data_IF_891396094009
#
_entry.id   IF_891396094009
#
_cell.length_a   1.000
_cell.length_b   1.000
_cell.length_c   1.000
_cell.angle_alpha   90.00
_cell.angle_beta   90.00
_cell.angle_gamma   90.00
#
_symmetry.space_group_name_H-M   'P 1'
#
loop_
_entity.id
_entity.type
_entity.pdbx_description
1 polymer ?
#
# COMPACT_ATOMS: atom_id res chain seq x y z
N UNK A 1 -0.12 0.90 42.31
CA UNK A 1 -0.76 1.49 41.04
C UNK A 1 0.46 1.86 40.30
N UNK A 2 0.61 1.31 38.83
CA UNK A 2 1.82 1.41 38.32
C UNK A 2 1.20 1.68 36.89
N UNK A 3 1.10 3.16 36.32
CA UNK A 3 1.38 3.97 35.06
C UNK A 3 2.37 3.63 34.11
N UNK A 4 2.43 3.16 32.82
CA UNK A 4 3.20 3.14 31.80
C UNK A 4 3.14 3.75 30.93
N UNK A 5 4.38 4.64 30.10
CA UNK A 5 3.87 5.31 28.79
C UNK A 5 5.06 5.60 27.86
N UNK A 6 4.99 6.61 27.22
CA UNK A 6 6.02 7.24 26.24
C UNK A 6 7.04 8.11 27.38
N UNK A 7 8.29 8.27 27.08
CA UNK A 7 9.14 8.72 27.74
C UNK A 7 8.89 10.08 27.49
N UNK A 8 7.79 10.73 26.51
CA UNK A 8 7.54 12.61 26.80
C UNK A 8 6.18 12.45 27.79
N UNK A 9 5.88 11.79 28.33
CA UNK A 9 4.68 11.61 29.44
C UNK A 9 5.45 11.24 30.58
N UNK A 10 6.67 11.44 31.16
CA UNK A 10 7.37 11.70 31.79
C UNK A 10 7.04 12.66 33.21
N UNK A 11 6.33 13.50 32.80
CA UNK A 11 6.75 15.21 33.58
C UNK A 11 5.04 14.66 34.07
N UNK A 12 3.84 14.00 33.27
CA UNK A 12 2.39 14.31 33.43
C UNK A 12 2.43 13.02 34.68
N UNK A 13 3.10 11.96 34.39
CA UNK A 13 3.13 10.44 35.33
C UNK A 13 3.66 10.97 37.00
N UNK A 14 4.76 10.93 36.50
CA UNK A 14 5.21 11.99 37.71
C UNK A 14 4.30 13.25 38.83
N UNK A 15 3.97 13.78 37.98
CA UNK A 15 3.16 14.73 38.55
C UNK A 15 1.82 13.90 39.82
N UNK A 16 1.63 13.18 38.94
CA UNK A 16 0.39 12.20 39.01
C UNK A 16 1.01 11.49 40.42
N UNK A 17 2.16 10.92 40.04
CA UNK A 17 2.73 9.92 41.24
C UNK A 17 2.79 10.90 42.71
N UNK A 18 3.04 12.33 42.27
CA UNK A 18 3.36 13.19 43.79
C UNK A 18 1.93 13.52 44.52
N UNK A 19 0.85 13.79 43.67
CA UNK A 19 -0.26 13.75 43.93
C UNK A 19 -0.86 12.77 45.00
N UNK A 20 -0.83 11.37 44.39
CA UNK A 20 -1.18 10.71 45.23
C UNK A 20 -0.85 10.17 46.69
N UNK A 21 1.11 10.41 46.52
CA UNK A 21 2.17 10.69 47.41
C UNK A 21 0.96 11.61 48.58
N UNK A 22 0.91 13.31 48.40
CA UNK A 22 1.00 14.27 48.95
C UNK A 22 -0.55 13.83 49.56
N UNK A 23 -1.74 13.15 48.73
CA UNK A 23 -3.36 13.13 49.48
C UNK A 23 -3.16 12.03 50.29
N UNK A 24 -1.85 11.30 50.72
CA UNK A 24 -2.09 9.92 51.59
C UNK A 24 -2.86 8.93 50.88
N UNK A 25 -2.85 8.61 49.66
CA UNK A 25 -4.07 7.35 48.69
C UNK A 25 -3.09 6.48 48.76
N UNK A 26 -1.90 6.33 49.07
CA UNK A 26 -1.03 4.89 48.96
C UNK A 26 0.36 5.47 47.90
N UNK A 27 0.30 3.93 47.34
CA UNK A 27 1.69 4.55 46.41
C UNK A 27 1.55 4.14 44.98
N UNK A 28 2.46 4.96 43.89
CA UNK A 28 2.10 4.86 42.54
C UNK A 28 3.40 5.48 41.72
N UNK A 29 3.55 4.39 40.90
CA UNK A 29 5.03 4.11 40.07
C UNK A 29 4.55 4.81 38.86
N UNK A 30 5.51 4.91 37.88
CA UNK A 30 5.79 5.18 37.02
C UNK A 30 6.74 4.56 35.95
N UNK A 31 6.34 4.09 34.69
CA UNK A 31 7.32 3.87 33.78
C UNK A 31 7.49 3.92 32.16
N UNK A 32 8.55 4.92 31.92
CA UNK A 32 8.20 5.19 30.81
C UNK A 32 9.21 4.48 29.65
N UNK A 33 9.15 4.35 28.17
CA UNK A 33 9.94 3.51 27.28
C UNK A 33 10.26 4.63 26.89
N UNK A 34 11.49 4.71 25.54
CA UNK A 34 11.38 5.46 24.95
C UNK A 34 10.31 5.59 23.83
N UNK A 35 10.24 6.68 22.92
CA UNK A 35 9.60 6.81 21.93
C UNK A 35 10.21 6.44 20.75
N UNK A 36 9.10 5.44 19.64
CA UNK A 36 9.95 5.35 18.93
C UNK A 36 9.63 6.31 17.65
N UNK A 37 10.37 6.64 16.92
CA UNK A 37 10.81 7.92 15.40
C UNK A 37 10.86 6.68 14.53
N UNK A 38 11.13 7.54 13.61
CA UNK A 38 11.63 7.29 12.02
C UNK A 38 13.39 7.57 12.31
N UNK A 39 14.24 6.85 11.91
CA UNK A 39 15.60 7.35 11.40
C UNK A 39 16.23 9.03 11.21
N UNK A 40 15.11 10.13 10.55
CA UNK A 40 14.56 11.31 10.29
C UNK A 40 14.56 11.90 11.22
N UNK A 41 14.04 11.41 12.28
CA UNK A 41 13.68 12.31 13.61
C UNK A 41 11.84 12.47 13.74
N UNK A 42 11.35 11.78 12.64
CA UNK A 42 9.80 12.38 12.44
C UNK A 42 9.10 11.15 13.23
N UNK A 43 7.82 11.12 13.82
CA UNK A 43 6.52 10.92 14.19
C UNK A 43 6.64 9.48 13.48
N UNK A 44 6.84 8.31 13.89
CA UNK A 44 6.41 6.41 13.60
C UNK A 44 5.13 6.72 13.43
N UNK A 45 4.25 5.83 12.72
CA UNK A 45 3.04 5.61 12.31
C UNK A 45 2.33 6.76 11.73
N UNK A 46 3.02 7.17 11.31
CA UNK A 46 2.31 8.45 10.10
C UNK A 46 3.13 8.14 8.85
N UNK A 47 2.26 8.32 7.39
CA UNK A 47 2.35 8.01 6.32
C UNK A 47 2.24 9.39 5.52
N UNK A 48 2.11 9.57 4.36
CA UNK A 48 2.04 10.65 3.65
C UNK A 48 0.21 10.95 3.34
N UNK A 49 -0.31 9.76 3.78
CA UNK A 49 -2.03 10.10 3.89
C UNK A 49 -2.43 9.66 5.39
N UNK A 50 -1.80 10.05 6.51
CA UNK A 50 -2.05 9.87 7.41
C UNK A 50 -1.44 9.11 8.23
N UNK A 51 -2.28 8.65 9.40
CA UNK A 51 -2.24 7.69 10.19
C UNK A 51 -2.16 6.22 9.42
N UNK A 52 -1.25 5.55 9.74
CA UNK A 52 -1.15 3.99 9.60
C UNK A 52 -2.25 3.21 10.79
N UNK A 53 -3.55 2.33 10.48
CA UNK A 53 -4.53 1.60 11.45
C UNK A 53 -4.14 0.22 11.15
N UNK A 54 -4.40 -0.43 12.41
CA UNK A 54 -4.40 -1.75 12.53
C UNK A 54 -5.76 -2.36 11.62
N UNK A 55 -6.85 -1.52 12.01
CA UNK A 55 -8.15 -1.57 11.42
C UNK A 55 -8.01 -1.93 10.03
N UNK A 56 -8.98 -2.47 9.40
CA UNK A 56 -8.63 -3.10 7.84
C UNK A 56 -9.58 -2.20 6.94
N UNK A 57 -10.78 -1.78 7.79
CA UNK A 57 -11.46 -0.80 7.58
C UNK A 57 -11.41 0.88 7.14
N UNK A 58 -10.11 0.66 7.85
CA UNK A 58 -9.18 2.22 7.57
C UNK A 58 -7.90 1.89 6.75
N UNK A 59 -7.46 1.19 7.50
CA UNK A 59 -6.14 1.05 5.92
C UNK A 59 -6.22 -0.40 5.96
N UNK A 60 -6.04 -0.38 4.62
CA UNK A 60 -6.49 -1.99 3.74
C UNK A 60 -4.52 -2.82 4.19
N UNK A 61 -5.22 -4.39 4.07
CA UNK A 61 -4.24 -5.10 4.43
C UNK A 61 -2.53 -4.86 3.12
N UNK A 62 -3.17 -4.23 1.93
CA UNK A 62 -2.14 -3.81 1.57
C UNK A 62 -1.58 -2.48 1.57
N UNK A 63 -2.09 -1.30 1.90
CA UNK A 63 -1.19 -0.17 2.50
C UNK A 63 -0.68 -0.96 3.74
N UNK A 64 -1.28 -1.18 4.93
CA UNK A 64 -0.18 -1.69 5.78
C UNK A 64 0.71 -2.52 5.38
N UNK A 65 1.11 -3.09 4.88
CA UNK A 65 2.14 -4.45 4.07
C UNK A 65 2.88 -3.02 3.51
N UNK A 66 2.08 -2.21 2.57
CA UNK A 66 3.02 -1.24 1.93
C UNK A 66 4.15 -0.34 3.13
N UNK A 67 3.29 0.00 3.82
CA UNK A 67 4.17 0.63 5.28
C UNK A 67 5.07 0.38 5.73
N UNK A 68 4.93 -0.44 5.92
CA UNK A 68 6.30 -1.97 6.03
C UNK A 68 7.24 -1.71 5.32
N UNK A 69 7.08 -2.52 4.54
CA UNK A 69 7.95 -2.71 3.16
C UNK A 69 8.63 -1.74 2.47
N UNK A 70 8.07 -0.03 2.66
CA UNK A 70 8.71 0.99 2.34
C UNK A 70 9.55 1.91 3.25
N UNK A 71 10.08 0.98 5.14
CA UNK A 71 10.65 1.50 5.27
C UNK A 71 12.27 1.53 5.03
N UNK A 72 13.15 2.61 5.23
CA UNK A 72 14.60 2.79 5.43
C UNK A 72 15.11 1.31 5.82
N UNK A 73 16.20 1.20 5.41
CA UNK A 73 17.11 0.20 5.84
C UNK A 73 17.49 0.16 7.60
N UNK A 74 17.54 1.40 7.48
CA UNK A 74 18.01 1.72 9.03
C UNK A 74 16.68 1.75 10.26
N UNK A 75 15.47 1.94 9.69
CA UNK A 75 14.09 2.13 10.45
C UNK A 75 13.64 0.54 10.66
N UNK A 76 14.34 -0.21 9.18
CA UNK A 76 13.54 -1.65 9.35
C UNK A 76 14.72 -2.28 10.02
N UNK A 77 15.74 -2.53 10.13
CA UNK A 77 16.76 -3.38 11.40
C UNK A 77 16.30 -3.04 12.26
N UNK A 78 15.64 -1.45 12.88
CA UNK A 78 15.37 -1.03 14.48
C UNK A 78 14.03 -1.62 14.72
N UNK A 79 12.62 -1.62 13.42
CA UNK A 79 11.52 -2.16 13.37
C UNK A 79 11.26 -3.59 13.43
N UNK A 80 12.31 -4.80 13.05
CA UNK A 80 12.26 -6.11 13.05
C UNK A 80 12.59 -6.61 14.73
N UNK A 81 13.02 -5.61 14.99
CA UNK A 81 13.20 -6.12 16.45
C UNK A 81 11.95 -5.33 17.96
N UNK A 82 11.60 -4.45 17.36
CA UNK A 82 10.44 -3.93 17.90
C UNK A 82 9.36 -4.59 18.01
N UNK A 83 9.16 -4.63 16.53
CA UNK A 83 7.73 -5.01 15.51
C UNK A 83 7.09 -6.56 15.42
N UNK A 84 8.30 -7.28 15.29
CA UNK A 84 8.35 -9.13 15.08
C UNK A 84 8.39 -9.92 16.51
N UNK A 85 7.77 -11.03 16.25
CA UNK A 85 7.98 -11.99 17.62
C UNK A 85 9.04 -13.10 16.68
N UNK A 86 10.04 -13.12 15.94
CA UNK A 86 10.93 -13.27 15.53
C UNK A 86 12.42 -13.65 16.46
N UNK A 87 12.94 -14.29 16.57
CA UNK A 87 14.03 -14.90 17.73
C UNK A 87 15.48 -13.86 16.81
N UNK A 88 15.93 -13.66 17.49
CA UNK A 88 17.27 -13.08 17.75
C UNK A 88 18.25 -13.80 16.76
N UNK A 89 18.16 -15.00 16.61
CA UNK A 89 19.16 -15.70 15.75
C UNK A 89 18.44 -15.56 14.25
N UNK A 90 17.22 -15.61 14.09
CA UNK A 90 16.24 -15.04 12.98
C UNK A 90 16.29 -14.22 12.37
N UNK A 91 16.30 -13.26 13.37
CA UNK A 91 16.97 -11.31 12.95
C UNK A 91 18.02 -11.08 12.51
N UNK A 92 19.13 -12.00 12.79
CA UNK A 92 20.87 -11.80 12.66
C UNK A 92 21.10 -12.25 11.39
N UNK A 93 20.31 -13.30 11.02
CA UNK A 93 20.20 -14.13 9.90
C UNK A 93 19.62 -13.31 8.86
N UNK A 94 18.49 -12.46 8.26
CA UNK A 94 17.85 -11.80 7.84
C UNK A 94 18.16 -10.16 7.47
N UNK A 95 19.22 -10.04 8.39
CA UNK A 95 19.87 -9.10 8.83
C UNK A 95 21.48 -9.18 8.22
N UNK A 96 22.49 -10.17 8.16
CA UNK A 96 23.36 -10.40 7.37
C UNK A 96 23.33 -10.71 6.07
N UNK A 97 21.98 -11.19 5.39
CA UNK A 97 21.64 -11.74 4.31
C UNK A 97 20.94 -10.21 3.54
N UNK A 98 20.40 -9.76 4.39
CA UNK A 98 20.38 -8.01 3.65
C UNK A 98 21.47 -7.26 3.14
N UNK A 99 22.55 -7.26 4.24
CA UNK A 99 23.50 -6.61 4.04
C UNK A 99 24.40 -6.73 2.53
N UNK A 100 24.25 -8.44 2.33
CA UNK A 100 24.86 -8.92 1.26
C UNK A 100 24.21 -8.59 -0.06
N UNK A 101 22.66 -8.06 -0.06
CA UNK A 101 21.66 -7.49 -1.07
C UNK A 101 21.09 -6.93 -0.86
N UNK A 102 21.11 -5.40 -0.44
CA UNK A 102 20.46 -4.24 0.12
C UNK A 102 18.71 -3.99 -1.02
N UNK A 103 19.65 -4.20 -1.99
CA UNK A 103 18.87 -4.14 -3.18
C UNK A 103 17.19 -5.04 -3.32
N UNK A 104 16.98 -6.33 -2.77
CA UNK A 104 16.71 -7.29 -2.64
C UNK A 104 15.30 -6.82 -1.81
N UNK A 105 15.91 -5.86 -0.91
CA UNK A 105 15.03 -5.31 0.19
C UNK A 105 14.73 -6.55 1.07
N UNK A 106 15.18 -7.57 1.55
CA UNK A 106 14.92 -8.77 2.33
C UNK A 106 14.08 -8.60 3.64
N UNK A 107 14.83 -7.87 4.49
CA UNK A 107 14.77 -7.47 5.60
C UNK A 107 13.31 -6.54 6.17
N UNK A 108 13.13 -5.36 4.74
CA UNK A 108 11.62 -4.91 5.03
C UNK A 108 10.62 -6.00 4.92
N UNK A 109 11.24 -7.42 3.44
CA UNK A 109 10.06 -7.98 3.21
C UNK A 109 9.22 -8.84 4.91
N UNK A 110 10.68 -9.25 4.93
CA UNK A 110 10.31 -10.18 6.54
C UNK A 110 9.63 -9.24 7.54
N UNK A 111 10.03 -7.95 7.74
CA UNK A 111 9.66 -7.14 8.42
C UNK A 111 7.88 -6.99 8.08
N UNK A 112 7.62 -6.43 6.63
CA UNK A 112 6.47 -6.75 6.63
C UNK A 112 5.06 -7.61 6.53
N UNK A 113 5.73 -9.07 6.06
CA UNK A 113 5.17 -9.68 6.05
C UNK A 113 4.54 -10.30 7.52
N UNK A 114 5.98 -10.54 8.51
CA UNK A 114 5.51 -10.92 10.01
C UNK A 114 4.34 -10.26 10.63
N UNK A 115 4.61 -8.83 10.61
CA UNK A 115 3.60 -7.52 11.32
C UNK A 115 2.15 -8.02 10.25
N UNK A 116 2.34 -7.83 8.92
CA UNK A 116 0.95 -8.06 8.34
C UNK A 116 0.33 -9.35 9.00
N UNK A 117 1.12 -10.53 8.73
CA UNK A 117 0.49 -11.85 8.75
C UNK A 117 -0.31 -12.03 10.52
N UNK A 118 0.28 -11.07 11.31
CA UNK A 118 -0.38 -10.92 12.64
C UNK A 118 -0.89 -10.47 13.05
N UNK A 119 -1.47 -9.09 12.13
CA UNK A 119 -2.45 -8.27 12.34
C UNK A 119 -3.76 -8.90 11.58
N UNK A 120 -3.30 -9.01 10.49
CA UNK A 120 -4.20 -9.68 9.36
C UNK A 120 -4.88 -11.11 8.85
N UNK A 121 -3.86 -11.62 8.89
CA UNK A 121 -3.63 -12.98 8.31
C UNK A 121 -2.99 -13.13 7.41
N UNK A 122 -3.14 -14.54 7.29
CA UNK A 122 -2.17 -14.89 5.97
C UNK A 122 -3.09 -14.88 4.66
N UNK A 123 -4.04 -15.34 4.87
CA UNK A 123 -4.83 -14.75 3.51
C UNK A 123 -4.57 -13.18 2.94
N UNK A 124 -4.81 -12.32 3.78
CA UNK A 124 -4.67 -10.75 3.66
C UNK A 124 -3.21 -10.92 3.38
N UNK A 125 -2.19 -11.19 4.12
CA UNK A 125 -0.84 -10.96 3.84
C UNK A 125 -0.73 -11.84 2.65
N UNK A 126 -0.87 -12.63 1.87
CA UNK A 126 -0.50 -13.34 0.22
C UNK A 126 -1.55 -12.64 -0.94
N UNK A 127 -2.52 -11.93 -0.53
CA UNK A 127 -3.25 -10.78 -0.84
C UNK A 127 -2.73 -9.49 -0.96
N UNK A 128 -1.85 -8.78 -0.15
CA UNK A 128 -1.15 -7.78 -0.34
C UNK A 128 0.15 -7.95 -1.29
N UNK A 129 1.04 -9.53 -0.77
CA UNK A 129 2.15 -9.76 -1.36
C UNK A 129 1.85 -9.78 -3.31
N UNK A 130 0.67 -10.32 -3.66
CA UNK A 130 0.13 -10.35 -4.64
C UNK A 130 0.22 -8.73 -5.19
N UNK A 131 -0.89 -7.82 -5.02
CA UNK A 131 -0.88 -6.63 -5.19
C UNK A 131 0.11 -5.89 -5.06
N UNK A 132 1.76 -6.10 -4.69
CA UNK A 132 2.44 -6.04 -4.63
C UNK A 132 3.73 -5.77 -5.90
N UNK A 133 3.37 -7.34 -6.08
CA UNK A 133 4.11 -7.36 -7.51
C UNK A 133 3.38 -7.49 -8.38
N UNK A 134 2.10 -6.94 -8.78
CA UNK A 134 0.86 -6.45 -9.67
C UNK A 134 1.63 -5.13 -9.95
N UNK A 135 1.93 -4.57 -8.76
CA UNK A 135 2.45 -3.07 -9.24
C UNK A 135 3.53 -2.67 -9.43
N UNK A 136 4.88 -3.65 -8.67
CA UNK A 136 5.98 -3.29 -9.18
C UNK A 136 6.91 -4.34 -9.80
N UNK A 137 6.05 -5.38 -10.21
CA UNK A 137 6.56 -6.80 -10.97
C UNK A 137 6.09 -6.87 -12.23
N UNK A 138 6.37 -7.59 -13.05
CA UNK A 138 6.04 -8.28 -14.29
C UNK A 138 4.59 -8.98 -14.10
N UNK A 139 3.37 -8.04 -13.36
CA UNK A 139 1.89 -9.05 -13.22
C UNK A 139 1.49 -9.13 -14.88
N UNK A 140 0.85 -10.34 -15.10
CA UNK A 140 -0.03 -10.60 -16.34
C UNK A 140 -1.61 -10.25 -16.05
N UNK A 141 -2.58 -9.89 -16.70
CA UNK A 141 -3.82 -9.93 -17.09
C UNK A 141 -4.38 -10.66 -16.02
N UNK A 142 -3.78 -12.49 -15.80
CA UNK A 142 -4.26 -12.88 -15.01
C UNK A 142 -4.14 -12.78 -13.48
N UNK A 143 -2.79 -12.36 -13.16
CA UNK A 143 -2.40 -11.60 -12.13
C UNK A 143 -3.62 -10.81 -11.52
N UNK A 144 -3.87 -9.86 -12.39
CA UNK A 144 -5.03 -8.42 -12.46
C UNK A 144 -6.44 -9.36 -11.79
N UNK A 145 -6.44 -10.53 -12.42
CA UNK A 145 -8.13 -11.01 -12.80
C UNK A 145 -8.28 -11.87 -11.25
N UNK A 146 -7.23 -12.51 -10.53
CA UNK A 146 -6.77 -13.36 -9.64
C UNK A 146 -7.24 -12.30 -8.11
N UNK A 147 -6.90 -11.05 -8.12
CA UNK A 147 -7.04 -10.28 -7.02
C UNK A 147 -8.58 -9.57 -6.70
N UNK A 148 -8.99 -9.87 -5.28
CA UNK A 148 -10.66 -9.53 -4.84
C UNK A 148 -10.50 -8.05 -5.80
N UNK A 149 -11.47 -7.81 -6.30
CA UNK A 149 -12.13 -6.19 -6.70
C UNK A 149 -11.61 -5.18 -5.18
N UNK A 150 -11.90 -5.25 -4.42
CA UNK A 150 -11.67 -4.93 -2.63
C UNK A 150 -9.99 -4.23 -3.01
N UNK A 151 -9.52 -5.29 -3.09
CA UNK A 151 -8.17 -5.70 -3.17
C UNK A 151 -7.40 -4.35 -4.63
N UNK A 152 -7.92 -4.66 -5.62
CA UNK A 152 -7.84 -4.02 -6.84
C UNK A 152 -8.05 -2.50 -6.53
N UNK A 153 -8.94 -2.42 -5.95
CA UNK A 153 -9.47 -0.59 -5.35
C UNK A 153 -8.52 -0.14 -5.00
N UNK A 154 -8.10 -0.91 -3.79
CA UNK A 154 -7.08 -0.46 -2.56
C UNK A 154 -5.75 -0.28 -3.30
N UNK A 155 -5.30 -0.80 -4.13
CA UNK A 155 -4.10 -0.93 -4.77
C UNK A 155 -3.90 0.48 -5.52
N UNK A 156 -5.33 0.64 -6.14
CA UNK A 156 -5.21 1.87 -6.94
C UNK A 156 -5.73 3.10 -6.65
N UNK A 157 -6.20 2.99 -5.19
CA UNK A 157 -6.63 4.70 -4.70
C UNK A 157 -5.73 5.71 -4.84
N UNK A 158 -6.45 6.41 -5.46
CA UNK A 158 -5.65 7.86 -5.49
C UNK A 158 -5.49 7.96 -6.58
N UNK A 159 -5.30 6.40 -7.75
CA UNK A 159 -5.25 6.66 -9.21
C UNK A 159 -6.13 7.81 -9.77
N UNK A 160 -6.00 8.16 -10.57
CA UNK A 160 -6.96 8.58 -11.56
C UNK A 160 -8.29 8.27 -12.63
N UNK A 161 -8.99 8.43 -12.06
CA UNK A 161 -10.45 7.57 -12.77
C UNK A 161 -11.24 8.26 -13.32
N UNK A 162 -11.96 7.33 -14.27
CA UNK A 162 -13.74 7.52 -14.76
C UNK A 162 -14.65 6.63 -14.62
N UNK A 163 -15.83 7.17 -15.27
CA UNK A 163 -16.89 5.96 -15.02
C UNK A 163 -17.45 5.72 -16.39
N UNK A 164 -17.49 4.72 -17.26
CA UNK A 164 -17.71 4.42 -18.21
C UNK A 164 -19.25 3.62 -17.93
N UNK A 165 -20.66 3.62 -18.47
CA UNK A 165 -21.36 3.25 -18.62
C UNK A 165 -21.46 1.77 -18.89
N UNK A 166 -22.08 0.44 -18.80
CA UNK A 166 -22.01 -0.86 -18.91
C UNK A 166 -22.62 -0.66 -20.54
N UNK A 167 -23.79 0.02 -21.09
CA UNK A 167 -24.12 0.18 -22.32
C UNK A 167 -22.93 0.37 -23.50
N UNK A 168 -22.05 1.39 -22.74
CA UNK A 168 -20.83 1.87 -24.24
C UNK A 168 -19.90 1.27 -24.51
N UNK A 169 -19.78 0.05 -23.03
CA UNK A 169 -18.66 -0.74 -23.44
C UNK A 169 -19.65 -2.36 -23.88
N UNK A 170 -20.79 -2.32 -24.24
CA UNK A 170 -20.94 -3.29 -24.05
C UNK A 170 -21.15 -3.30 -26.10
N UNK A 171 -21.80 -2.21 -26.56
CA UNK A 171 -21.18 -1.76 -27.55
C UNK A 171 -19.59 -1.70 -28.31
N UNK A 172 -18.62 -1.56 -27.59
CA UNK A 172 -17.19 -1.07 -27.85
C UNK A 172 -17.19 0.45 -27.70
N UNK A 173 -16.31 -0.04 -26.92
CA UNK A 173 -15.55 1.43 -26.87
C UNK A 173 -13.95 1.62 -27.69
N UNK A 174 -13.94 2.56 -28.80
CA UNK A 174 -12.18 2.46 -29.29
C UNK A 174 -11.38 2.94 -27.87
N UNK A 175 -10.70 2.43 -28.02
CA UNK A 175 -9.33 3.02 -27.27
C UNK A 175 -8.87 3.92 -27.06
N UNK A 176 -8.52 5.31 -28.55
CA UNK A 176 -8.47 6.10 -28.70
C UNK A 176 -9.42 6.98 -27.95
N UNK A 177 -10.87 6.73 -27.43
CA UNK A 177 -12.03 7.54 -26.87
C UNK A 177 -11.75 6.86 -25.71
N UNK A 178 -11.08 5.95 -25.31
CA UNK A 178 -10.98 5.65 -23.92
C UNK A 178 -9.51 6.52 -23.17
N UNK A 179 -8.83 6.79 -24.12
CA UNK A 179 -8.13 6.95 -22.99
C UNK A 179 -8.00 9.06 -23.59
N UNK A 180 -8.33 9.66 -24.13
CA UNK A 180 -8.64 10.90 -24.21
C UNK A 180 -10.03 11.57 -24.93
N UNK A 181 -11.30 10.68 -24.39
CA UNK A 181 -12.45 11.13 -24.19
C UNK A 181 -13.04 11.05 -22.58
N UNK A 182 -14.09 11.80 -22.62
CA UNK A 182 -14.98 11.97 -21.07
C UNK A 182 -14.43 13.39 -20.61
N UNK A 183 -14.82 13.75 -19.51
CA UNK A 183 -14.34 14.77 -18.60
C UNK A 183 -13.44 14.76 -18.13
N UNK A 184 -12.82 13.72 -17.73
CA UNK A 184 -11.35 13.50 -16.97
C UNK A 184 -10.76 12.72 -18.03
N UNK A 185 -10.09 12.73 -18.82
CA UNK A 185 -9.23 11.68 -19.79
C UNK A 185 -7.52 11.92 -19.64
N UNK A 186 -7.34 10.46 -19.10
CA UNK A 186 -6.39 9.74 -18.82
C UNK A 186 -4.74 10.68 -20.38
N UNK A 187 -5.43 11.00 -21.38
CA UNK A 187 -4.59 11.71 -22.01
C UNK A 187 -5.51 12.52 -22.40
N UNK A 188 -4.54 14.22 -22.27
CA UNK A 188 -5.11 14.98 -23.17
C UNK A 188 -5.87 15.73 -24.38
N UNK A 189 -5.25 14.93 -24.87
CA UNK A 189 -5.66 14.55 -26.66
C UNK A 189 -5.91 13.54 -27.39
N UNK A 190 -6.73 13.18 -28.31
CA UNK A 190 -6.95 11.78 -29.11
C UNK A 190 -5.33 11.62 -30.01
N UNK A 191 -4.92 12.72 -30.50
CA UNK A 191 -3.30 13.40 -31.01
C UNK A 191 -2.61 12.22 -30.14
N UNK A 192 -2.36 13.20 -29.16
CA UNK A 192 -1.23 12.42 -27.74
C UNK A 192 -2.06 10.40 -27.79
N UNK A 193 -3.14 10.40 -27.69
CA UNK A 193 -3.53 8.72 -27.44
C UNK A 193 -2.85 8.39 -28.52
N UNK A 194 -2.76 8.40 -29.66
CA UNK A 194 -2.61 8.17 -31.07
C UNK A 194 -1.00 7.87 -31.20
N UNK A 195 -0.18 8.96 -30.69
CA UNK A 195 1.48 9.14 -30.05
C UNK A 195 2.06 7.75 -29.47
N UNK A 196 1.16 7.63 -28.20
CA UNK A 196 1.54 7.16 -27.35
C UNK A 196 0.83 5.77 -27.57
N UNK A 197 0.09 4.98 -28.92
CA UNK A 197 -0.22 3.92 -29.12
C UNK A 197 0.92 3.71 -30.28
N UNK A 198 1.53 4.53 -31.09
CA UNK A 198 2.42 4.47 -32.12
C UNK A 198 3.12 3.91 -31.18
N UNK A 199 3.70 4.29 -30.37
CA UNK A 199 5.34 4.44 -29.63
C UNK A 199 4.85 2.34 -28.90
N UNK A 200 4.26 2.14 -28.75
CA UNK A 200 4.03 1.00 -27.81
C UNK A 200 3.95 0.89 -26.39
N UNK A 201 3.57 2.26 -25.90
CA UNK A 201 3.79 2.86 -24.47
C UNK A 201 2.33 2.53 -23.44
N UNK A 202 1.50 2.23 -24.02
CA UNK A 202 -0.09 1.92 -23.97
C UNK A 202 -0.24 0.37 -23.44
N UNK A 203 -1.07 0.28 -22.34
CA UNK A 203 -1.80 -1.22 -21.98
C UNK A 203 -3.33 -0.64 -21.53
N UNK A 204 -3.44 -1.76 -22.13
CA UNK A 204 -5.27 -2.70 -21.25
C UNK A 204 -4.86 -4.22 -20.37
N UNK A 205 -5.36 -3.67 -19.18
CA UNK A 205 -5.13 -4.75 -18.36
C UNK A 205 -3.74 -5.31 -18.38
N UNK A 206 -2.45 -4.91 -18.63
CA UNK A 206 -0.73 -5.32 -18.75
C UNK A 206 -1.06 -5.43 -20.11
N UNK A 207 -2.01 -6.13 -20.77
CA UNK A 207 -1.77 -6.36 -22.63
C UNK A 207 -1.04 -5.38 -23.54
N UNK A 208 -0.01 -5.15 -24.02
CA UNK A 208 0.01 -3.90 -25.06
C UNK A 208 -1.35 -4.10 -25.85
N UNK A 209 -1.40 -2.55 -26.39
CA UNK A 209 -2.27 -2.19 -27.26
C UNK A 209 -2.04 -1.74 -28.26
N UNK A 210 -2.58 -1.63 -29.72
CA UNK A 210 -2.79 -1.13 -30.98
C UNK A 210 -3.90 -0.51 -31.43
N UNK A 211 -4.00 0.79 -32.21
CA UNK A 211 -4.88 1.82 -32.55
C UNK A 211 -6.13 1.36 -32.62
N UNK A 212 -6.38 -0.06 -33.27
CA UNK A 212 -7.48 -0.44 -33.44
C UNK A 212 -8.05 -1.27 -32.29
N UNK A 213 -7.40 -1.31 -30.94
CA UNK A 213 -8.05 -1.76 -30.34
C UNK A 213 -9.86 -1.73 -29.96
N UNK A 214 -10.58 -2.10 -29.57
CA UNK A 214 -12.12 -1.96 -29.26
C UNK A 214 -12.06 -2.67 -27.68
N UNK A 215 -12.35 -1.78 -26.93
CA UNK A 215 -12.87 -2.21 -25.35
C UNK A 215 -13.66 -2.07 -25.20
N UNK A 216 -14.31 -3.90 -24.63
CA UNK A 216 -15.49 -4.48 -24.49
C UNK A 216 -16.08 -5.05 -22.97
N UNK A 217 -17.01 -5.67 -22.96
CA UNK A 217 -17.18 -5.65 -21.40
C UNK A 217 -16.20 -6.55 -20.77
N UNK A 218 -15.87 -8.15 -21.54
CA UNK A 218 -15.02 -8.85 -21.82
C UNK A 218 -13.70 -8.57 -21.48
N UNK A 219 -13.10 -7.01 -21.37
CA UNK A 219 -12.28 -6.62 -21.20
C UNK A 219 -12.03 -6.83 -19.52
N UNK A 220 -13.06 -6.05 -19.05
CA UNK A 220 -13.39 -6.14 -17.63
C UNK A 220 -12.78 -6.89 -16.66
N UNK A 221 -12.49 -6.25 -15.08
CA UNK A 221 -11.46 -7.27 -14.36
C UNK A 221 -12.50 -7.06 -13.00
N UNK A 222 -13.16 -8.07 -12.38
CA UNK A 222 -13.77 -8.13 -11.38
C UNK A 222 -15.05 -7.44 -12.09
N UNK A 223 -15.91 -6.62 -11.26
CA UNK A 223 -17.52 -6.49 -11.74
C UNK A 223 -17.35 -5.59 -12.38
N UNK A 224 -16.27 -4.51 -12.62
CA UNK A 224 -16.36 -3.51 -13.81
C UNK A 224 -15.28 -2.62 -14.23
N UNK A 225 -13.81 -2.84 -14.01
CA UNK A 225 -12.72 -2.77 -13.71
C UNK A 225 -11.70 -2.79 -15.10
N UNK A 226 -11.32 -1.71 -15.65
CA UNK A 226 -10.76 -1.71 -16.95
C UNK A 226 -9.54 -0.69 -16.23
N UNK A 227 -8.20 -1.41 -16.34
CA UNK A 227 -6.77 -0.92 -15.84
C UNK A 227 -6.03 -0.36 -17.22
N UNK A 228 -5.89 1.07 -17.70
CA UNK A 228 -5.25 1.93 -18.21
C UNK A 228 -3.87 1.82 -17.65
N UNK A 229 -2.79 1.59 -18.71
CA UNK A 229 -1.07 2.19 -18.37
C UNK A 229 -0.41 2.58 -19.20
N UNK A 230 0.03 4.10 -19.66
CA UNK A 230 1.15 4.70 -20.10
C UNK A 230 2.36 4.19 -19.33
N UNK A 231 3.13 3.84 -20.43
CA UNK A 231 4.86 3.36 -19.70
C UNK A 231 4.58 2.61 -18.45
N UNK A 232 6.00 2.94 -17.54
CA UNK A 232 5.79 1.66 -16.04
C UNK A 232 5.12 2.36 -15.19
N UNK A 233 4.53 3.60 -14.96
CA UNK A 233 4.31 4.34 -13.69
C UNK A 233 2.73 4.84 -14.01
N UNK A 234 2.32 5.39 -15.07
CA UNK A 234 1.23 6.14 -15.05
C UNK A 234 -0.36 5.28 -15.37
N UNK A 235 -0.86 5.35 -14.65
CA UNK A 235 -1.84 3.96 -14.29
C UNK A 235 -3.45 4.88 -14.08
N UNK A 236 -4.46 4.51 -15.13
CA UNK A 236 -5.33 5.16 -15.09
C UNK A 236 -6.76 3.84 -14.85
N UNK A 237 -8.09 4.41 -14.13
CA UNK A 237 -9.02 3.06 -13.85
C UNK A 237 -10.03 3.88 -14.34
N UNK A 238 -10.72 2.53 -14.93
CA UNK A 238 -11.84 2.77 -15.87
C UNK A 238 -12.99 2.03 -14.96
N UNK A 239 -14.22 2.80 -14.28
CA UNK A 239 -14.71 2.35 -13.94
C UNK A 239 -15.94 1.99 -14.40
N UNK A 240 -16.70 0.84 -14.85
CA UNK A 240 -17.98 0.49 -15.29
C UNK A 240 -19.14 0.23 -14.69
N UNK A 241 -20.07 1.28 -14.84
CA UNK A 241 -21.32 1.57 -14.08
C UNK A 241 -22.75 1.04 -14.65
N UNK A 242 -23.13 0.73 -13.91
CA UNK A 242 -24.98 0.28 -14.76
C UNK A 242 -25.51 1.40 -15.30
#
# INVERSE_FOLDING_TARGET
>A
MLQMGGSDQWGNMTTGTELIRRKGQGHAFALTAPLITKADGSKFGKSEGGNVWIDKARTSAYKFYQYWINAADEDAARYIRIFTLLDRERIEEIEAAHAENPGARLLQKELAADVTRRIHGEEDLQTAIAATALLFGKSTEDDLRALPESELLSVFEGVPQREVSRDALSTGMGIIDLLAGGEAPFLASGGEARRALKENSVSVNRNKVTADKVVTADDCIGSGLVLLQRGKKNYYLVRVTD
#
